data_IF_640468215741
#
_entry.id   IF_640468215741
#
_cell.length_a   1.000
_cell.length_b   1.000
_cell.length_c   1.000
_cell.angle_alpha   90.00
_cell.angle_beta   90.00
_cell.angle_gamma   90.00
#
_symmetry.space_group_name_H-M   'P 1'
#
loop_
_entity.id
_entity.type
_entity.pdbx_description
1 polymer ?
#
# COMPACT_ATOMS: atom_id res chain seq x y z
N UNK A 1 -20.20 13.41 0.13
CA UNK A 1 -18.36 13.13 -0.59
C UNK A 1 -18.03 12.06 -0.42
N UNK A 2 -17.20 10.79 -1.14
CA UNK A 2 -16.50 9.57 -0.91
C UNK A 2 -16.58 9.56 0.71
N UNK A 3 -15.28 10.38 1.05
CA UNK A 3 -15.08 10.00 2.48
C UNK A 3 -16.32 10.21 3.32
N UNK A 4 -17.40 10.74 3.05
CA UNK A 4 -18.64 10.45 4.02
C UNK A 4 -19.28 9.51 4.00
N UNK A 5 -19.66 8.71 2.73
CA UNK A 5 -20.36 7.63 2.34
C UNK A 5 -19.66 6.50 3.01
N UNK A 6 -18.05 6.20 2.88
CA UNK A 6 -17.17 5.36 3.21
C UNK A 6 -17.46 5.54 4.57
N UNK A 7 -17.28 7.02 5.61
CA UNK A 7 -17.35 6.85 6.90
C UNK A 7 -18.15 6.03 7.18
N UNK A 8 -19.44 6.05 6.89
CA UNK A 8 -20.47 5.15 7.29
C UNK A 8 -20.57 3.65 7.86
N UNK A 9 -19.02 3.15 6.53
CA UNK A 9 -18.67 1.74 6.94
C UNK A 9 -17.63 1.70 8.32
N UNK A 10 -17.65 2.84 8.52
CA UNK A 10 -16.72 2.82 10.25
C UNK A 10 -15.45 2.50 9.98
N UNK A 11 -14.49 3.08 8.96
CA UNK A 11 -13.29 2.61 8.56
C UNK A 11 -12.12 2.79 9.68
N UNK A 12 -11.17 2.33 10.10
CA UNK A 12 -10.06 2.43 10.77
C UNK A 12 -9.14 4.03 10.38
N UNK A 13 -8.95 3.81 9.21
CA UNK A 13 -8.46 5.20 8.62
C UNK A 13 -8.51 5.28 7.44
N UNK A 14 -8.75 6.24 6.74
CA UNK A 14 -8.16 6.30 4.96
C UNK A 14 -6.61 6.72 4.92
N UNK A 15 -6.24 6.01 3.71
CA UNK A 15 -4.82 6.28 3.49
C UNK A 15 -4.71 7.08 1.87
N UNK A 16 -4.19 7.85 1.57
CA UNK A 16 -3.78 8.56 0.68
C UNK A 16 -2.52 8.58 -0.23
N UNK A 17 -2.82 8.35 -1.60
CA UNK A 17 -1.52 8.19 -2.16
C UNK A 17 -0.66 9.02 -2.38
N UNK A 18 0.74 8.82 -2.51
CA UNK A 18 1.65 10.14 -3.16
C UNK A 18 1.78 10.05 -4.51
N UNK A 19 1.58 10.93 -5.08
CA UNK A 19 1.59 10.96 -6.59
C UNK A 19 3.20 10.96 -7.12
N UNK A 20 3.62 10.90 -8.02
CA UNK A 20 4.84 10.65 -8.57
C UNK A 20 4.91 12.48 -9.20
N UNK A 21 5.91 13.06 -8.82
CA UNK A 21 6.36 14.20 -8.86
C UNK A 21 5.75 15.14 -8.11
N UNK A 22 6.67 16.60 -7.82
CA UNK A 22 6.25 17.49 -6.58
C UNK A 22 5.11 17.99 -6.68
N UNK A 23 3.88 18.52 -7.55
CA UNK A 23 3.23 18.61 -7.66
C UNK A 23 1.77 18.37 -7.20
N UNK A 24 1.88 16.69 -6.60
CA UNK A 24 1.20 16.01 -5.95
C UNK A 24 1.30 15.82 -4.11
N UNK A 25 2.33 16.45 -4.05
CA UNK A 25 2.68 16.50 -2.32
C UNK A 25 1.84 17.70 -1.31
N UNK A 26 1.33 19.17 -2.32
CA UNK A 26 0.03 19.73 -1.60
C UNK A 26 -1.30 19.39 -1.74
N UNK A 27 -1.66 18.30 -2.85
CA UNK A 27 -2.97 17.41 -2.96
C UNK A 27 -2.93 16.96 -2.13
N UNK A 28 -1.81 15.55 -1.65
CA UNK A 28 -1.95 14.66 -0.29
C UNK A 28 -1.87 15.59 0.74
N UNK A 29 -1.35 16.17 1.07
CA UNK A 29 -1.10 16.77 2.29
C UNK A 29 -3.06 17.83 2.50
N UNK A 30 -3.29 18.35 1.52
CA UNK A 30 -5.18 19.15 1.41
C UNK A 30 -5.74 17.70 1.40
N UNK A 31 -5.45 16.78 1.13
CA UNK A 31 -6.15 15.41 1.39
C UNK A 31 -6.58 14.98 2.79
N UNK A 32 -5.40 14.57 2.93
CA UNK A 32 -5.26 14.42 4.52
C UNK A 32 -5.52 14.83 5.47
N UNK A 33 -5.43 16.42 5.51
CA UNK A 33 -5.87 17.80 6.31
C UNK A 33 -7.58 17.54 5.91
N UNK A 34 -7.99 17.57 5.15
CA UNK A 34 -9.79 17.29 4.99
C UNK A 34 -9.95 16.04 5.64
N UNK A 35 -9.59 14.97 5.78
CA UNK A 35 -9.90 13.79 5.91
C UNK A 35 -10.23 14.15 7.60
N UNK A 36 -8.88 14.70 8.11
CA UNK A 36 -8.47 14.68 9.30
C UNK A 36 -9.74 15.78 10.06
N UNK A 37 -9.81 16.81 9.42
CA UNK A 37 -10.93 17.70 9.19
C UNK A 37 -12.16 17.33 9.84
N UNK A 38 -12.65 15.97 8.75
CA UNK A 38 -14.08 15.36 9.03
C UNK A 38 -14.19 14.13 9.80
N UNK A 39 -12.96 13.99 11.14
CA UNK A 39 -12.93 13.19 12.04
C UNK A 39 -12.58 11.96 11.61
N UNK A 40 -11.50 11.63 10.52
CA UNK A 40 -11.56 10.34 10.87
C UNK A 40 -9.74 10.63 10.73
N UNK A 41 -8.91 9.06 10.93
CA UNK A 41 -7.79 8.93 10.74
C UNK A 41 -7.66 8.99 9.26
N UNK A 42 -6.30 9.80 8.87
CA UNK A 42 -5.26 9.73 7.96
C UNK A 42 -3.85 8.83 7.56
N UNK A 43 -3.73 8.18 6.64
CA UNK A 43 -2.16 7.96 6.17
C UNK A 43 -2.06 7.99 4.85
N UNK A 44 -1.25 9.26 5.20
CA UNK A 44 -0.59 9.64 3.36
C UNK A 44 0.44 8.90 2.88
N UNK A 45 0.66 8.10 2.27
CA UNK A 45 1.64 7.44 1.34
C UNK A 45 2.93 8.86 1.58
N UNK A 46 3.92 8.28 1.90
CA UNK A 46 5.11 8.62 1.76
C UNK A 46 6.28 8.31 1.22
N UNK A 47 6.72 8.18 0.38
CA UNK A 47 7.90 8.20 -0.81
C UNK A 47 9.32 8.83 -0.72
N UNK A 48 10.05 7.68 -0.28
CA UNK A 48 11.35 8.50 -0.22
C UNK A 48 11.92 8.37 -1.03
N UNK A 49 12.19 7.45 -2.55
CA UNK A 49 12.75 8.10 -3.85
C UNK A 49 13.25 9.01 -4.11
N UNK A 50 14.55 9.76 -4.22
CA UNK A 50 14.94 11.00 -4.82
C UNK A 50 14.64 12.20 -3.68
N UNK A 51 14.30 11.67 -2.36
CA UNK A 51 14.62 12.25 -1.59
C UNK A 51 15.56 12.41 -0.57
N UNK A 52 15.83 13.76 0.36
CA UNK A 52 16.67 14.12 1.48
C UNK A 52 16.40 13.97 2.60
N UNK A 53 17.38 13.63 3.47
CA UNK A 53 16.70 13.28 4.92
C UNK A 53 16.01 14.57 5.93
N UNK A 54 16.37 15.78 5.01
CA UNK A 54 16.01 17.10 5.26
C UNK A 54 14.55 17.18 5.11
N UNK A 55 14.25 16.83 3.61
CA UNK A 55 12.87 16.73 3.19
C UNK A 55 11.82 16.20 3.40
N UNK A 56 12.29 14.65 3.96
CA UNK A 56 11.71 13.80 4.49
C UNK A 56 10.77 14.23 6.13
N UNK A 57 12.25 14.88 7.09
CA UNK A 57 12.25 14.96 8.18
C UNK A 57 10.67 16.99 8.05
N UNK A 58 11.06 17.65 7.17
CA UNK A 58 10.31 18.87 7.01
C UNK A 58 8.92 18.03 6.07
N UNK A 59 8.84 17.04 6.33
CA UNK A 59 7.59 16.66 5.71
C UNK A 59 6.45 16.19 6.76
N UNK A 60 7.47 14.73 8.07
CA UNK A 60 7.07 14.72 9.05
C UNK A 60 6.76 15.87 9.86
N UNK A 61 7.38 16.47 10.16
CA UNK A 61 7.26 17.56 10.98
C UNK A 61 6.12 18.54 10.60
N UNK A 62 5.31 18.51 8.83
CA UNK A 62 4.18 19.45 8.78
C UNK A 62 3.32 18.13 9.10
N UNK A 63 3.11 17.01 9.04
CA UNK A 63 2.20 16.25 8.83
C UNK A 63 1.83 16.10 11.01
N UNK A 64 3.05 16.28 11.85
CA UNK A 64 2.93 15.94 13.12
C UNK A 64 2.25 17.34 13.41
N UNK A 65 2.61 18.41 12.74
CA UNK A 65 1.88 19.44 13.27
C UNK A 65 0.16 19.69 13.12
N UNK A 66 -0.10 18.45 12.33
CA UNK A 66 -1.58 18.40 12.03
C UNK A 66 -1.98 17.42 12.86
N UNK A 67 -1.06 17.30 13.61
CA UNK A 67 -1.66 15.40 14.57
C UNK A 67 -1.29 14.23 13.80
N UNK A 68 -1.53 13.88 12.29
CA UNK A 68 -1.09 12.81 11.83
C UNK A 68 0.40 12.11 12.54
N UNK A 69 0.26 10.92 12.49
CA UNK A 69 0.94 10.37 13.23
C UNK A 69 1.03 8.67 12.72
N UNK A 70 -0.03 8.35 11.24
CA UNK A 70 -0.03 7.43 10.39
C UNK A 70 0.70 7.66 9.32
N UNK A 71 1.34 6.87 8.67
CA UNK A 71 1.57 6.72 7.25
C UNK A 71 1.90 5.70 6.41
N UNK A 72 1.81 5.16 5.02
CA UNK A 72 2.29 4.12 4.66
C UNK A 72 3.44 4.82 3.88
N UNK A 73 4.73 3.97 4.61
CA UNK A 73 6.27 4.32 4.06
C UNK A 73 6.60 3.34 2.57
N UNK A 74 6.52 4.30 2.00
CA UNK A 74 7.13 3.58 1.11
C UNK A 74 8.71 3.85 -0.11
N UNK A 75 9.21 3.33 -0.64
CA UNK A 75 10.24 3.67 -1.55
C UNK A 75 9.89 4.72 -2.71
N UNK A 76 9.03 4.11 -3.51
CA UNK A 76 8.61 5.09 -4.48
C UNK A 76 9.08 4.31 -5.41
N UNK A 77 8.68 4.63 -7.21
CA UNK A 77 9.20 4.48 -8.02
C UNK A 77 10.13 5.56 -8.86
N UNK A 78 11.79 5.20 -9.36
CA UNK A 78 12.45 6.18 -9.88
C UNK A 78 11.44 6.19 -11.48
N UNK A 79 11.36 7.48 -11.44
CA UNK A 79 11.02 8.73 -12.57
C UNK A 79 12.00 8.04 -13.86
N UNK A 80 11.51 7.54 -15.08
CA UNK A 80 12.16 7.44 -16.13
C UNK A 80 12.98 8.71 -16.45
N UNK A 81 14.57 8.21 -16.64
CA UNK A 81 15.58 9.30 -16.78
C UNK A 81 16.16 10.29 -15.58
N UNK A 82 15.95 9.41 -14.47
CA UNK A 82 16.65 10.37 -12.91
C UNK A 82 17.87 9.88 -12.69
N UNK A 83 19.15 10.33 -12.63
CA UNK A 83 20.10 9.73 -11.94
C UNK A 83 20.69 9.41 -10.76
N UNK A 84 19.84 10.41 -9.93
CA UNK A 84 20.26 10.18 -8.43
C UNK A 84 18.84 9.34 -7.78
N UNK A 85 18.88 8.93 -6.85
CA UNK A 85 18.51 7.76 -5.94
C UNK A 85 17.89 8.26 -4.58
N UNK A 86 18.34 9.74 -4.45
CA UNK A 86 18.49 10.49 -3.29
C UNK A 86 19.42 9.80 -1.79
N UNK A 87 19.15 9.89 -1.05
CA UNK A 87 19.67 9.36 0.46
C UNK A 87 19.17 8.54 1.18
N UNK A 88 17.71 7.40 0.32
CA UNK A 88 17.11 6.44 0.78
C UNK A 88 17.30 5.21 -0.73
N UNK A 89 17.93 4.19 0.15
CA UNK A 89 17.71 3.16 -1.19
C UNK A 89 16.19 2.41 -1.19
N UNK A 90 16.02 2.02 0.14
CA UNK A 90 14.74 1.07 0.20
C UNK A 90 13.59 1.64 1.44
N UNK A 91 12.72 1.16 1.30
CA UNK A 91 11.80 1.83 2.00
C UNK A 91 12.21 1.61 3.83
N UNK A 92 12.99 0.38 4.58
CA UNK A 92 13.31 0.22 5.25
C UNK A 92 14.23 1.45 6.00
N UNK A 93 14.96 1.78 5.24
CA UNK A 93 15.74 2.76 5.53
C UNK A 93 15.12 3.84 5.97
N UNK A 94 13.81 4.25 5.48
CA UNK A 94 12.73 5.43 5.51
C UNK A 94 12.00 4.92 7.01
N UNK A 95 12.12 3.90 7.02
CA UNK A 95 10.87 3.49 8.23
C UNK A 95 12.17 3.47 9.56
N UNK A 96 13.32 3.30 9.29
CA UNK A 96 14.68 3.28 10.67
C UNK A 96 14.81 4.92 10.67
N UNK A 97 14.87 5.55 9.66
CA UNK A 97 14.77 6.93 9.93
C UNK A 97 13.43 7.56 10.83
N UNK A 98 12.47 7.12 10.41
CA UNK A 98 11.21 8.22 10.93
C UNK A 98 11.60 7.19 12.35
N UNK A 99 11.44 6.42 12.89
CA UNK A 99 11.73 5.69 14.02
C UNK A 99 12.83 6.64 15.11
N UNK A 100 14.04 6.63 14.73
CA UNK A 100 15.26 7.40 15.24
C UNK A 100 15.11 9.10 15.14
N UNK A 101 14.09 9.58 14.34
CA UNK A 101 13.55 11.40 14.37
C UNK A 101 12.55 11.45 15.44
N UNK A 102 11.35 10.57 15.01
CA UNK A 102 9.95 10.81 15.08
C UNK A 102 9.36 10.08 16.55
N UNK A 103 10.19 8.64 16.77
CA UNK A 103 10.22 8.11 17.97
C UNK A 103 8.98 6.91 17.45
N UNK A 104 8.78 6.79 18.91
CA UNK A 104 7.61 5.09 18.75
C UNK A 104 6.42 5.32 18.00
N UNK A 105 5.63 6.94 18.45
CA UNK A 105 4.30 6.72 18.34
C UNK A 105 3.69 7.03 16.87
N UNK A 106 4.57 6.76 16.31
CA UNK A 106 4.02 6.71 14.76
C UNK A 106 3.69 5.37 14.50
N UNK A 107 2.25 5.40 13.54
CA UNK A 107 1.84 4.07 13.42
C UNK A 107 2.49 4.05 11.32
N UNK A 108 3.78 3.09 11.09
CA UNK A 108 4.41 2.88 10.26
C UNK A 108 3.69 1.75 9.37
N UNK A 109 2.98 1.96 7.80
CA UNK A 109 2.63 0.61 7.45
C UNK A 109 3.68 0.48 5.85
N UNK A 110 3.94 -0.76 6.06
CA UNK A 110 4.41 -0.26 4.78
C UNK A 110 4.09 -1.34 3.58
N UNK A 111 4.31 -1.64 2.12
CA UNK A 111 3.93 -2.43 1.14
C UNK A 111 4.68 -3.68 1.43
N UNK A 112 3.77 -4.70 1.48
CA UNK A 112 3.81 -6.28 0.96
C UNK A 112 3.39 -6.75 -0.24
N UNK A 113 4.01 -7.54 -1.11
CA UNK A 113 4.02 -8.19 -2.24
C UNK A 113 3.46 -9.60 -1.56
N UNK A 114 2.17 -10.35 -1.89
CA UNK A 114 1.91 -11.63 -1.88
C UNK A 114 2.45 -12.75 -2.81
N UNK A 115 2.72 -12.32 -3.98
CA UNK A 115 3.43 -12.69 -5.06
C UNK A 115 5.04 -12.59 -4.99
N UNK A 116 5.10 -11.45 -5.91
CA UNK A 116 6.27 -11.09 -6.01
C UNK A 116 6.45 -9.47 -6.58
N UNK A 117 7.17 -8.56 -5.82
CA UNK A 117 7.54 -7.69 -6.43
C UNK A 117 8.01 -8.04 -7.52
N UNK A 118 7.36 -7.01 -8.64
CA UNK A 118 7.48 -7.03 -10.17
C UNK A 118 9.22 -6.63 -10.60
N UNK A 119 9.84 -6.23 -9.70
CA UNK A 119 11.66 -5.55 -10.27
C UNK A 119 12.27 -6.69 -9.38
N UNK A 120 11.79 -7.77 -8.89
CA UNK A 120 12.55 -8.80 -7.94
C UNK A 120 12.79 -9.66 -8.64
N UNK A 121 13.83 -10.36 -9.00
CA UNK A 121 13.96 -11.71 -9.21
C UNK A 121 13.75 -13.18 -8.80
N UNK A 122 14.25 -12.96 -7.23
CA UNK A 122 14.49 -13.95 -6.35
C UNK A 122 13.75 -14.10 -5.30
N UNK A 123 12.51 -14.73 -5.24
CA UNK A 123 11.51 -14.54 -4.43
C UNK A 123 12.02 -14.54 -2.51
N UNK A 124 12.97 -15.42 -2.31
CA UNK A 124 13.45 -15.09 -0.82
C UNK A 124 14.09 -14.05 -0.75
N UNK A 125 14.48 -13.48 -1.70
CA UNK A 125 15.13 -11.58 -1.37
C UNK A 125 14.04 -10.71 -1.11
N UNK A 126 13.03 -11.20 -1.91
CA UNK A 126 11.60 -10.43 -1.56
C UNK A 126 11.23 -10.60 -0.14
N UNK A 127 11.32 -11.59 0.21
CA UNK A 127 10.99 -11.89 1.65
C UNK A 127 11.45 -11.26 2.58
N UNK A 128 13.36 -11.49 2.65
CA UNK A 128 14.06 -10.75 3.30
C UNK A 128 13.73 -9.55 3.63
N UNK A 129 13.58 -8.98 2.63
CA UNK A 129 13.66 -6.98 2.29
C UNK A 129 12.53 -7.03 2.88
N UNK A 130 11.00 -7.67 2.85
CA UNK A 130 10.13 -7.47 3.63
C UNK A 130 10.12 -7.33 5.18
N UNK A 131 10.77 -8.72 5.41
CA UNK A 131 11.13 -8.79 7.10
C UNK A 131 11.96 -7.54 7.79
N UNK A 132 12.89 -7.03 6.66
CA UNK A 132 13.98 -6.23 7.22
C UNK A 132 13.11 -4.88 7.26
N UNK A 133 11.81 -4.31 6.12
CA UNK A 133 11.19 -3.50 6.96
C UNK A 133 10.50 -3.49 7.86
N UNK A 134 10.17 -4.55 8.38
CA UNK A 134 9.03 -5.01 9.69
C UNK A 134 10.25 -5.26 10.90
N UNK A 135 11.22 -5.49 10.78
CA UNK A 135 12.16 -4.86 11.94
C UNK A 135 13.06 -3.89 11.63
N UNK A 136 13.10 -3.03 10.90
CA UNK A 136 13.40 -1.82 10.96
C UNK A 136 12.12 -0.59 11.71
N UNK A 137 11.13 -1.27 12.06
CA UNK A 137 10.61 -0.79 13.11
C UNK A 137 8.98 -0.20 12.38
N UNK A 138 8.48 -0.80 11.48
CA UNK A 138 7.24 -0.99 10.76
C UNK A 138 6.49 -1.24 12.00
N UNK A 139 5.03 -0.91 12.16
CA UNK A 139 3.77 -1.49 12.96
C UNK A 139 2.66 -2.62 12.52
N UNK A 140 2.87 -2.34 10.88
CA UNK A 140 1.89 -3.09 10.40
C UNK A 140 2.27 -3.12 8.53
N UNK A 141 2.01 -4.00 8.00
CA UNK A 141 1.99 -4.08 6.07
C UNK A 141 0.82 -3.87 5.58
N UNK A 142 0.57 -3.48 4.43
CA UNK A 142 -0.62 -3.48 3.18
C UNK A 142 0.03 -4.40 2.81
N UNK A 143 -0.90 -5.56 2.07
CA UNK A 143 -0.24 -6.08 0.69
C UNK A 143 -0.69 -5.05 -0.76
N UNK A 144 -0.05 -5.39 -1.96
CA UNK A 144 -0.71 -5.27 -3.04
C UNK A 144 -1.88 -6.32 -3.15
N UNK A 145 -2.84 -5.71 -3.81
CA UNK A 145 -4.06 -6.73 -3.73
C UNK A 145 -3.98 -8.13 -4.83
N UNK A 146 -4.15 -8.98 -4.69
CA UNK A 146 -4.37 -10.75 -4.86
C UNK A 146 -5.92 -10.76 -5.16
N UNK A 147 -5.91 -12.34 -5.68
CA UNK A 147 -7.31 -12.20 -5.73
C UNK A 147 -7.26 -14.02 -5.31
N UNK A 148 -6.17 -14.54 -5.05
CA UNK A 148 -6.10 -15.98 -4.89
C UNK A 148 -5.63 -15.92 -2.35
N UNK A 149 -6.16 -16.64 -2.24
CA UNK A 149 -6.20 -16.74 -0.77
C UNK A 149 -4.74 -17.21 0.03
N UNK A 150 -4.78 -18.13 -0.89
CA UNK A 150 -3.17 -18.96 -0.32
C UNK A 150 -2.12 -18.36 -0.74
N UNK A 151 -2.10 -17.30 -1.54
CA UNK A 151 -0.42 -16.74 -1.64
C UNK A 151 -0.51 -15.84 -0.76
N UNK A 152 -1.55 -15.13 -0.07
CA UNK A 152 -1.72 -14.42 1.51
C UNK A 152 -1.44 -14.85 2.54
N UNK A 153 -1.86 -16.51 3.00
CA UNK A 153 -1.45 -16.98 3.78
C UNK A 153 -0.41 -17.80 4.10
N UNK A 154 0.12 -18.05 2.87
CA UNK A 154 1.65 -18.49 2.60
C UNK A 154 2.66 -17.67 2.64
N UNK A 155 2.22 -16.58 2.37
CA UNK A 155 3.49 -15.17 3.25
C UNK A 155 3.48 -14.80 4.18
N UNK A 156 2.28 -14.63 4.66
CA UNK A 156 2.44 -14.70 6.18
C UNK A 156 2.53 -15.73 7.29
N UNK A 157 2.72 -17.10 6.92
CA UNK A 157 2.99 -18.06 7.52
C UNK A 157 4.91 -18.20 7.50
N UNK A 158 5.30 -17.72 5.82
CA UNK A 158 6.97 -17.39 5.87
C UNK A 158 7.24 -16.41 6.61
N UNK A 159 6.65 -15.46 6.87
CA UNK A 159 7.32 -14.16 7.81
C UNK A 159 7.30 -14.45 9.22
N UNK A 160 6.11 -15.11 9.62
CA UNK A 160 6.25 -15.85 11.05
C UNK A 160 7.31 -16.98 11.40
N UNK A 161 7.16 -17.85 10.08
CA UNK A 161 8.98 -18.51 10.00
C UNK A 161 10.36 -17.70 10.12
N UNK A 162 9.95 -16.36 9.79
CA UNK A 162 11.42 -15.49 9.97
C UNK A 162 11.08 -14.50 11.37
N UNK A 163 9.92 -14.81 12.09
CA UNK A 163 9.85 -13.98 13.55
C UNK A 163 9.25 -13.01 13.06
N UNK A 164 8.25 -12.33 12.11
CA UNK A 164 7.69 -11.45 12.28
C UNK A 164 6.34 -11.59 12.51
N UNK A 165 5.94 -11.24 13.54
CA UNK A 165 4.33 -11.33 13.97
C UNK A 165 3.68 -10.47 13.86
N UNK A 166 3.93 -9.21 12.96
CA UNK A 166 2.94 -7.86 13.18
C UNK A 166 1.94 -8.01 12.13
N UNK A 167 1.01 -7.54 12.49
CA UNK A 167 -0.24 -7.38 11.39
C UNK A 167 0.01 -6.96 10.02
N UNK A 168 -0.35 -8.04 8.86
CA UNK A 168 -0.60 -7.92 7.28
C UNK A 168 -1.58 -7.97 6.85
N UNK A 169 -2.08 -6.41 6.63
CA UNK A 169 -3.82 -6.09 6.34
C UNK A 169 -3.75 -6.39 4.44
N UNK A 170 -4.67 -7.41 4.51
CA UNK A 170 -4.90 -7.83 2.76
C UNK A 170 -5.66 -6.54 2.12
N UNK A 171 -5.04 -6.26 0.99
CA UNK A 171 -4.98 -5.62 0.03
C UNK A 171 -6.26 -6.19 -0.94
N UNK A 172 -7.30 -5.98 -1.10
CA UNK A 172 -8.86 -6.41 -1.64
C UNK A 172 -8.58 -5.14 -3.21
N UNK A 173 -9.28 -5.71 -4.17
CA UNK A 173 -9.35 -4.98 -5.25
C UNK A 173 -10.76 -5.15 -6.05
N UNK A 174 -11.96 -4.65 -5.91
CA UNK A 174 -12.72 -5.43 -6.41
C UNK A 174 -12.68 -4.84 -7.83
N UNK A 175 -12.85 -6.09 -9.09
CA UNK A 175 -12.67 -5.63 -10.43
C UNK A 175 -14.36 -4.83 -11.00
N UNK A 176 -14.18 -3.68 -11.43
CA UNK A 176 -15.08 -2.43 -12.15
C UNK A 176 -15.29 -2.96 -13.57
N UNK A 177 -13.43 -2.87 -13.66
CA UNK A 177 -13.22 -3.25 -15.75
C UNK A 177 -12.83 -3.58 -15.98
N UNK A 178 -12.47 -5.21 -17.00
CA UNK A 178 -12.16 -5.82 -17.25
C UNK A 178 -10.70 -5.39 -18.01
N UNK A 179 -10.68 -4.67 -18.52
CA UNK A 179 -9.03 -4.35 -19.45
C UNK A 179 -8.52 -3.50 -18.29
N UNK A 180 -9.06 -2.64 -17.00
CA UNK A 180 -8.42 -1.60 -16.74
C UNK A 180 -7.48 -3.05 -15.19
N UNK A 181 -8.51 -3.69 -15.01
CA UNK A 181 -7.89 -4.58 -14.07
C UNK A 181 -7.06 -5.74 -14.56
N UNK A 182 -6.94 -5.81 -15.41
CA UNK A 182 -5.55 -6.60 -16.06
C UNK A 182 -4.71 -6.05 -16.18
N UNK A 183 -4.73 -4.60 -16.81
CA UNK A 183 -3.15 -3.72 -16.80
C UNK A 183 -2.63 -3.41 -15.07
N UNK A 184 -3.91 -4.15 -14.59
CA UNK A 184 -3.02 -2.98 -12.84
C UNK A 184 -2.36 -4.74 -12.74
N UNK A 185 -3.04 -5.56 -12.74
CA UNK A 185 -2.35 -7.13 -12.13
C UNK A 185 -1.07 -6.93 -12.88
N UNK A 186 -1.13 -6.90 -14.11
CA UNK A 186 0.73 -6.97 -15.21
C UNK A 186 1.67 -5.91 -14.18
N UNK A 187 1.15 -4.77 -14.40
CA UNK A 187 1.94 -3.26 -13.33
C UNK A 187 2.51 -3.85 -12.07
N UNK A 188 1.81 -4.23 -11.47
CA UNK A 188 1.69 -4.89 -9.70
C UNK A 188 2.63 -5.93 -10.00
N UNK A 189 2.72 -7.27 -10.61
CA UNK A 189 2.90 -8.70 -10.52
C UNK A 189 1.90 -9.58 -9.82
N UNK A 190 0.65 -8.73 -9.46
CA UNK A 190 -0.31 -9.89 -9.28
C UNK A 190 -0.68 -10.59 -10.71
N UNK A 191 -1.17 -11.91 -10.11
CA UNK A 191 -1.65 -13.09 -11.22
C UNK A 191 -3.12 -12.70 -10.79
N UNK A 192 -3.65 -12.46 -12.63
CA UNK A 192 -5.15 -12.82 -12.70
C UNK A 192 -5.69 -13.49 -12.61
N UNK A 193 -6.35 -14.58 -12.10
CA UNK A 193 -6.35 -15.88 -12.15
C UNK A 193 -7.35 -16.49 -13.40
N UNK A 194 -7.46 -17.40 -14.06
CA UNK A 194 -8.41 -17.89 -15.14
C UNK A 194 -9.50 -17.82 -14.51
N UNK A 195 -10.57 -18.49 -13.50
CA UNK A 195 -11.11 -18.60 -12.76
C UNK A 195 -12.23 -17.06 -13.04
N UNK A 196 -11.54 -16.23 -12.79
CA UNK A 196 -12.02 -14.88 -12.43
C UNK A 196 -12.42 -14.52 -13.89
N UNK A 197 -11.23 -14.63 -14.86
CA UNK A 197 -11.09 -14.59 -16.40
C UNK A 197 -12.30 -14.92 -16.92
N UNK A 198 -12.45 -16.17 -16.71
CA UNK A 198 -13.79 -17.12 -17.60
C UNK A 198 -14.98 -16.48 -16.77
N UNK A 199 -14.85 -16.18 -15.74
CA UNK A 199 -16.59 -15.58 -14.79
C UNK A 199 -16.77 -14.17 -15.19
N UNK A 200 -15.77 -13.41 -15.64
CA UNK A 200 -16.02 -12.11 -16.51
C UNK A 200 -16.27 -12.17 -17.74
N UNK A 201 -15.82 -13.15 -18.24
CA UNK A 201 -15.78 -13.20 -20.24
C UNK A 201 -17.47 -12.77 -20.54
N UNK A 202 -18.22 -13.38 -20.08
CA UNK A 202 -19.34 -13.66 -20.66
C UNK A 202 -20.02 -12.09 -20.63
N UNK A 203 -19.67 -11.26 -19.52
CA UNK A 203 -20.33 -10.08 -19.26
C UNK A 203 -19.34 -8.81 -19.81
N UNK A 204 -20.35 -7.96 -20.68
CA UNK A 204 -19.81 -6.88 -21.14
C UNK A 204 -20.39 -5.18 -20.78
N UNK A 205 -21.47 -5.65 -20.10
CA UNK A 205 -21.80 -4.34 -19.69
C UNK A 205 -21.45 -3.94 -18.07
N UNK A 206 -21.23 -3.02 -18.00
CA UNK A 206 -20.21 -2.43 -16.98
C UNK A 206 -20.70 -3.15 -15.54
N UNK A 207 -22.36 -2.78 -15.25
CA UNK A 207 -22.81 -3.21 -13.88
C UNK A 207 -23.13 -4.24 -13.49
N UNK A 208 -22.80 -5.10 -14.68
CA UNK A 208 -22.57 -6.92 -14.20
C UNK A 208 -21.29 -7.02 -14.19
N UNK A 209 -20.42 -6.42 -14.51
CA UNK A 209 -18.62 -6.71 -14.19
C UNK A 209 -18.55 -6.26 -12.93
N UNK A 210 -19.33 -5.07 -12.55
CA UNK A 210 -19.28 -4.61 -11.40
C UNK A 210 -19.59 -5.52 -10.23
N UNK A 211 -21.01 -6.26 -10.24
CA UNK A 211 -21.29 -6.91 -9.50
C UNK A 211 -20.61 -8.06 -8.92
N UNK A 212 -20.11 -8.99 -10.57
CA UNK A 212 -19.48 -10.17 -10.33
C UNK A 212 -17.65 -9.98 -9.86
N UNK A 213 -17.52 -8.50 -9.92
CA UNK A 213 -16.29 -8.00 -8.83
C UNK A 213 -16.33 -8.20 -7.50
N UNK A 214 -17.21 -7.44 -7.29
CA UNK A 214 -17.73 -6.95 -6.06
C UNK A 214 -18.08 -8.71 -4.78
N UNK A 215 -18.77 -9.64 -6.10
CA UNK A 215 -19.14 -11.10 -5.75
C UNK A 215 -17.77 -11.92 -5.34
N UNK A 216 -16.61 -12.03 -6.73
CA UNK A 216 -15.46 -12.57 -5.95
C UNK A 216 -14.36 -11.50 -5.12
N UNK A 217 -14.70 -10.32 -4.62
CA UNK A 217 -13.67 -9.79 -3.99
C UNK A 217 -14.51 -10.09 -2.61
N UNK A 218 -16.04 -10.18 -2.56
CA UNK A 218 -16.09 -10.32 -1.33
C UNK A 218 -16.56 -11.91 -0.73
N UNK A 219 -16.03 -12.99 -1.46
CA UNK A 219 -16.17 -14.43 -1.72
C UNK A 219 -14.37 -14.25 -1.22
N UNK A 220 -13.48 -13.87 -1.31
CA UNK A 220 -11.92 -13.90 -0.84
C UNK A 220 -11.94 -12.94 0.42
N UNK A 221 -12.97 -11.90 0.42
CA UNK A 221 -13.17 -11.17 1.96
C UNK A 221 -13.25 -12.38 3.01
N UNK A 222 -13.92 -13.59 2.32
CA UNK A 222 -14.40 -14.69 3.36
C UNK A 222 -13.79 -15.76 3.55
N UNK A 223 -12.73 -15.97 2.46
CA UNK A 223 -12.13 -16.86 3.04
C UNK A 223 -10.73 -16.57 3.66
N UNK A 224 -10.13 -14.98 3.65
CA UNK A 224 -9.20 -14.64 4.27
C UNK A 224 -9.90 -14.67 6.27
#
# INVERSE_FOLDING_TARGET
TVVQELGALAPQYFSVTYGAGGSTREKTLATVTDIAASGFEAAPHLSCVGSTRENIAEILATYRAQNIRRIVALRGDLPSGTATAGEFRYAAELVRFIRETQGPDWKIEVAAYPEYHPQQRYAAKDLQHFADKMRAGATAAITQFFFEVDVYVRMVDELRALGVDKPVLPGIMPVTNKSQIRRMAELSGAAFPEWLAERLEPFDDPDDVRRIGVEAATELCRDL
#
